data_IF_164418314613
#
_entry.id   IF_164418314613
#
_cell.length_a   1.000
_cell.length_b   1.000
_cell.length_c   1.000
_cell.angle_alpha   90.00
_cell.angle_beta   90.00
_cell.angle_gamma   90.00
#
_symmetry.space_group_name_H-M   'P 1'
#
loop_
_entity.id
_entity.type
_entity.pdbx_description
1 polymer ?
#
# COMPACT_ATOMS: atom_id res chain seq x y z
N UNK A 1 61.00 36.07 -18.86
CA UNK A 1 59.86 36.02 -18.36
C UNK A 1 60.36 34.52 -18.25
N UNK A 2 59.55 34.04 -17.05
CA UNK A 2 58.82 33.80 -16.50
C UNK A 2 57.81 32.76 -17.12
N UNK A 3 57.26 31.29 -16.36
CA UNK A 3 57.65 30.98 -15.42
C UNK A 3 56.88 29.42 -15.35
N UNK A 4 56.91 28.39 -14.51
CA UNK A 4 56.61 27.28 -14.23
C UNK A 4 55.34 26.34 -14.58
N UNK A 5 55.05 25.26 -14.48
CA UNK A 5 53.98 24.06 -13.55
C UNK A 5 52.91 24.25 -15.04
N UNK A 6 52.51 22.84 -15.14
CA UNK A 6 52.10 21.30 -14.00
C UNK A 6 51.17 20.76 -14.50
N UNK A 7 50.93 19.42 -14.67
CA UNK A 7 49.99 18.37 -14.92
C UNK A 7 48.49 18.65 -15.05
N UNK A 8 47.87 18.31 -16.13
CA UNK A 8 46.49 17.84 -16.16
C UNK A 8 46.43 16.42 -16.53
N UNK A 9 45.12 15.45 -15.58
CA UNK A 9 44.54 14.46 -15.70
C UNK A 9 43.96 14.23 -17.44
N UNK A 10 44.30 13.21 -17.35
CA UNK A 10 43.40 12.72 -18.58
C UNK A 10 42.31 11.80 -17.91
N UNK A 11 41.37 12.59 -18.60
CA UNK A 11 39.66 12.66 -17.90
C UNK A 11 39.18 10.92 -18.27
N UNK A 12 39.17 9.75 -17.72
CA UNK A 12 38.15 8.95 -17.92
C UNK A 12 37.94 7.83 -16.55
N UNK A 13 37.49 6.78 -16.11
CA UNK A 13 36.09 7.15 -16.15
C UNK A 13 35.68 7.29 -14.85
N UNK A 14 34.13 7.68 -14.74
CA UNK A 14 33.02 6.90 -13.57
C UNK A 14 32.28 5.67 -14.39
N UNK A 15 32.31 4.76 -13.93
CA UNK A 15 31.48 3.68 -14.07
C UNK A 15 29.89 3.89 -12.97
N UNK A 16 28.93 5.05 -13.40
CA UNK A 16 27.64 5.18 -13.21
C UNK A 16 26.60 3.58 -13.37
N UNK A 17 27.49 2.77 -12.92
CA UNK A 17 26.67 1.61 -12.85
C UNK A 17 26.15 1.52 -11.14
N UNK A 18 25.97 2.04 -10.53
CA UNK A 18 25.10 1.73 -8.84
C UNK A 18 23.52 2.33 -9.70
N UNK A 19 23.18 1.86 -9.94
CA UNK A 19 21.01 1.69 -10.10
C UNK A 19 20.84 1.92 -8.65
N UNK A 20 20.96 2.60 -8.04
CA UNK A 20 20.54 3.31 -6.50
C UNK A 20 19.06 2.16 -6.86
N UNK A 21 19.08 0.78 -6.36
CA UNK A 21 18.04 0.46 -5.23
C UNK A 21 17.51 0.85 -4.32
N UNK A 22 17.02 2.02 -4.44
CA UNK A 22 16.42 2.97 -3.89
C UNK A 22 15.59 2.33 -2.54
N UNK A 23 16.42 2.21 -1.45
CA UNK A 23 16.16 1.72 0.22
C UNK A 23 15.29 3.05 0.01
N UNK A 24 14.05 3.09 -0.07
CA UNK A 24 13.25 4.43 0.00
C UNK A 24 12.64 4.15 1.78
N UNK A 25 13.57 5.25 2.37
CA UNK A 25 13.37 5.19 3.86
C UNK A 25 11.78 5.46 4.11
N UNK A 26 11.11 4.73 5.10
CA UNK A 26 9.62 5.76 5.35
C UNK A 26 9.95 6.32 6.33
N UNK A 27 9.08 7.72 5.83
CA UNK A 27 9.29 9.17 6.53
C UNK A 27 8.69 9.28 7.93
N UNK A 28 8.18 8.30 8.41
CA UNK A 28 7.50 8.22 9.78
C UNK A 28 8.69 7.72 10.82
N UNK A 29 9.27 6.68 10.36
CA UNK A 29 10.18 6.25 11.36
C UNK A 29 11.47 6.04 10.92
N UNK A 30 12.27 6.56 9.77
CA UNK A 30 13.14 6.66 8.97
C UNK A 30 14.09 5.60 9.16
N UNK A 31 13.30 4.47 8.64
CA UNK A 31 14.40 3.22 8.69
C UNK A 31 13.78 2.74 7.37
N UNK A 32 14.56 1.42 6.69
CA UNK A 32 14.90 1.11 5.17
C UNK A 32 12.92 0.61 5.28
N UNK A 33 12.07 0.54 4.10
CA UNK A 33 11.22 -0.19 3.42
C UNK A 33 11.47 -1.15 3.15
N UNK A 34 10.90 -2.58 3.27
CA UNK A 34 11.23 -3.64 2.95
C UNK A 34 9.76 -4.05 2.61
N UNK A 35 9.95 -4.64 1.00
CA UNK A 35 8.57 -5.25 0.26
C UNK A 35 7.32 -5.76 0.96
N UNK A 36 7.78 -6.44 1.46
CA UNK A 36 6.66 -7.53 2.59
C UNK A 36 5.97 -6.64 3.25
N UNK A 37 6.12 -5.64 3.73
CA UNK A 37 5.49 -4.87 4.76
C UNK A 37 5.11 -3.18 4.43
N UNK A 38 4.57 -2.85 3.25
CA UNK A 38 4.12 -1.38 2.51
C UNK A 38 3.34 -1.32 2.67
N UNK A 39 2.64 -0.22 3.00
CA UNK A 39 1.39 0.50 2.82
C UNK A 39 1.61 1.38 1.72
N UNK A 40 0.69 1.77 0.35
CA UNK A 40 0.87 2.42 -0.47
C UNK A 40 -0.29 3.14 -0.76
N UNK A 41 -0.41 4.61 -0.72
CA UNK A 41 -2.07 5.35 -0.54
C UNK A 41 -2.15 5.62 -1.69
N UNK A 42 -3.66 6.25 -1.48
CA UNK A 42 -4.05 6.68 -3.32
C UNK A 42 -3.11 7.61 -3.55
N UNK A 43 -2.67 8.64 -2.72
CA UNK A 43 -2.02 9.82 -3.54
C UNK A 43 -0.49 9.76 -3.67
N UNK A 44 -0.25 8.03 -3.97
CA UNK A 44 1.17 7.56 -4.29
C UNK A 44 1.91 7.24 -2.97
N UNK A 45 1.92 7.95 -2.04
CA UNK A 45 3.20 8.20 -0.68
C UNK A 45 3.23 6.77 -0.20
N UNK A 46 4.66 5.82 0.49
CA UNK A 46 4.68 4.37 0.92
C UNK A 46 5.13 4.88 2.34
N UNK A 47 4.78 3.81 3.11
CA UNK A 47 4.87 4.01 4.88
C UNK A 47 5.10 2.90 4.97
N UNK A 48 6.05 1.92 6.27
CA UNK A 48 4.91 0.72 6.44
C UNK A 48 4.16 0.26 6.86
N UNK A 49 3.42 -0.72 6.56
CA UNK A 49 1.55 -0.70 7.08
C UNK A 49 1.57 -0.22 8.56
N UNK A 50 2.51 -0.66 9.32
CA UNK A 50 2.38 -0.49 11.03
C UNK A 50 2.90 1.15 11.60
N UNK A 51 3.18 1.72 10.73
CA UNK A 51 3.62 3.20 10.98
C UNK A 51 2.60 3.84 10.54
N UNK A 52 2.04 4.00 9.51
CA UNK A 52 0.65 4.83 8.94
C UNK A 52 -0.56 4.17 10.23
N UNK A 53 -0.70 2.71 10.27
CA UNK A 53 -1.64 1.78 11.13
C UNK A 53 -1.44 3.02 12.65
N UNK A 54 -0.46 3.26 13.03
CA UNK A 54 -0.05 4.17 14.04
C UNK A 54 -0.44 5.57 14.33
N UNK A 55 -0.19 6.08 13.37
CA UNK A 55 -0.20 7.29 12.61
C UNK A 55 -2.05 8.09 12.43
N UNK A 56 -2.92 6.22 12.37
CA UNK A 56 -4.08 6.20 12.37
C UNK A 56 -5.00 6.26 13.82
N UNK A 57 -3.93 5.72 14.33
CA UNK A 57 -4.65 5.63 15.74
C UNK A 57 -4.28 6.83 17.07
N UNK A 58 -3.59 7.50 16.27
CA UNK A 58 -3.34 8.79 17.59
C UNK A 58 -4.54 9.91 16.32
N UNK A 59 -4.92 9.45 15.69
CA UNK A 59 -6.60 10.52 15.07
C UNK A 59 -5.88 11.14 13.89
N UNK A 60 -4.89 11.12 13.45
CA UNK A 60 -4.64 11.72 11.94
C UNK A 60 -5.17 10.87 10.64
N UNK A 61 -5.86 11.65 10.28
CA UNK A 61 -6.79 11.14 8.70
C UNK A 61 -6.17 11.95 7.71
N UNK A 62 -4.70 12.15 7.34
CA UNK A 62 -4.46 13.00 6.44
C UNK A 62 -3.25 12.39 6.53
N UNK A 63 -2.56 12.51 4.57
CA UNK A 63 -1.17 11.99 4.70
C UNK A 63 -0.01 12.84 5.26
N UNK A 64 1.08 12.09 6.22
CA UNK A 64 1.58 12.78 6.38
C UNK A 64 2.86 13.26 5.55
N UNK A 65 2.56 12.99 4.31
CA UNK A 65 3.44 14.24 3.55
C UNK A 65 2.77 15.06 2.43
N UNK A 66 1.57 14.86 2.16
CA UNK A 66 0.61 16.13 1.07
C UNK A 66 -0.44 16.21 1.67
N UNK A 67 -1.20 16.02 2.92
CA UNK A 67 -2.24 16.37 3.88
C UNK A 67 -3.42 15.94 2.80
N UNK A 68 -3.02 15.03 2.05
CA UNK A 68 -4.76 14.25 1.25
C UNK A 68 -5.40 13.42 1.97
N UNK A 69 -6.40 13.40 2.48
CA UNK A 69 -7.50 12.47 3.08
C UNK A 69 -6.90 10.98 2.98
N UNK A 70 -6.52 10.29 3.80
CA UNK A 70 -6.41 9.16 4.17
C UNK A 70 -7.75 7.92 4.18
N UNK A 71 -7.68 7.21 3.00
CA UNK A 71 -8.79 5.88 3.07
C UNK A 71 -8.55 5.49 4.33
N UNK A 72 -9.97 4.84 4.41
CA UNK A 72 -10.20 3.30 6.02
C UNK A 72 -9.07 3.18 5.53
N UNK A 73 -8.72 2.52 6.93
CA UNK A 73 -7.86 1.74 7.43
C UNK A 73 -8.09 0.45 6.70
N UNK A 74 -7.03 -0.46 6.65
CA UNK A 74 -6.96 -1.87 6.86
C UNK A 74 -8.49 -3.23 7.43
N UNK A 75 -8.18 -2.77 8.59
CA UNK A 75 -8.91 -3.28 9.14
C UNK A 75 -10.07 -3.31 9.23
N UNK A 76 -10.83 -1.64 8.67
CA UNK A 76 -12.29 -1.30 8.69
C UNK A 76 -12.23 -1.77 7.22
N UNK A 77 -11.60 -1.77 6.14
CA UNK A 77 -11.92 -1.99 4.74
C UNK A 77 -12.41 -3.81 5.00
N UNK A 78 -11.55 -4.82 6.06
CA UNK A 78 -11.68 -5.92 5.80
C UNK A 78 -12.71 -6.29 6.80
N UNK A 79 -13.38 -5.34 7.16
CA UNK A 79 -14.08 -5.58 8.51
C UNK A 79 -15.78 -5.15 7.13
N UNK A 80 -15.64 -4.37 6.48
CA UNK A 80 -16.88 -4.21 5.41
C UNK A 80 -17.17 -5.31 4.84
N UNK A 81 -15.57 -6.20 4.48
CA UNK A 81 -15.77 -6.80 3.39
C UNK A 81 -16.76 -7.99 4.14
N UNK A 82 -16.06 -8.71 5.16
CA UNK A 82 -16.02 -9.98 5.89
C UNK A 82 -18.30 -9.66 6.38
N UNK A 83 -18.37 -8.77 6.85
CA UNK A 83 -20.12 -7.71 6.86
C UNK A 83 -20.64 -8.40 5.34
N UNK A 84 -20.18 -7.69 4.29
CA UNK A 84 -20.55 -7.93 2.91
C UNK A 84 -20.82 -9.44 2.56
N UNK A 85 -19.85 -10.06 3.15
CA UNK A 85 -19.43 -11.87 2.86
C UNK A 85 -20.79 -11.96 3.12
N UNK A 86 -20.86 -11.99 5.07
CA UNK A 86 -22.02 -12.68 6.01
C UNK A 86 -23.01 -12.33 5.63
N UNK A 87 -22.99 -11.29 4.83
CA UNK A 87 -24.68 -11.17 4.01
C UNK A 87 -24.90 -11.92 3.26
N UNK A 88 -23.93 -11.99 2.16
CA UNK A 88 -24.15 -13.10 0.84
C UNK A 88 -24.44 -14.62 1.37
N UNK A 89 -23.49 -14.77 2.54
CA UNK A 89 -23.44 -16.35 3.20
C UNK A 89 -24.84 -16.65 3.36
N UNK A 90 -25.52 -15.65 4.21
CA UNK A 90 -26.44 -16.06 4.82
C UNK A 90 -27.97 -16.38 4.06
N UNK A 91 -27.69 -15.54 2.88
CA UNK A 91 -28.83 -15.88 1.58
C UNK A 91 -28.55 -17.16 0.64
N UNK A 92 -27.13 -17.27 0.88
CA UNK A 92 -26.63 -18.72 0.09
C UNK A 92 -27.07 -19.83 0.56
N UNK A 93 -27.29 -19.75 2.01
CA UNK A 93 -27.60 -21.07 2.99
C UNK A 93 -28.76 -21.40 2.74
N UNK A 94 -29.46 -19.79 2.37
CA UNK A 94 -31.30 -20.06 2.90
C UNK A 94 -31.64 -20.63 1.51
N UNK A 95 -30.58 -20.46 0.82
CA UNK A 95 -31.48 -20.80 -1.19
C UNK A 95 -31.28 -21.68 -1.60
N UNK A 96 -30.55 -23.10 -0.74
CA UNK A 96 -29.96 -24.14 -1.11
C UNK A 96 -28.33 -24.42 -0.83
N UNK A 97 -27.58 -23.08 -0.33
CA UNK A 97 -26.39 -23.52 -0.48
C UNK A 97 -25.16 -23.65 -1.76
N UNK A 98 -26.45 -23.42 -2.99
CA UNK A 98 -25.25 -22.69 -4.12
C UNK A 98 -25.02 -21.64 -4.22
N UNK A 99 -23.25 -21.35 -4.37
CA UNK A 99 -23.31 -20.01 -4.84
C UNK A 99 -22.87 -20.23 -6.66
N UNK A 100 -23.62 -21.05 -7.16
CA UNK A 100 -23.54 -20.96 -8.83
C UNK A 100 -24.19 -19.91 -9.75
N UNK A 101 -25.17 -19.65 -9.08
CA UNK A 101 -26.36 -18.82 -10.08
C UNK A 101 -26.18 -17.40 -8.68
N UNK A 102 -25.45 -16.02 -9.03
CA UNK A 102 -25.60 -15.11 -8.61
C UNK A 102 -26.34 -14.26 -9.41
N UNK A 103 -27.98 -13.37 -8.87
CA UNK A 103 -28.33 -12.85 -9.22
C UNK A 103 -27.29 -11.46 -9.35
N UNK A 104 -27.80 -10.69 -10.52
CA UNK A 104 -26.65 -9.19 -10.35
C UNK A 104 -26.47 -8.34 -9.12
N UNK A 105 -27.34 -8.25 -8.21
CA UNK A 105 -27.32 -7.77 -7.41
C UNK A 105 -26.44 -8.75 -6.13
N UNK A 106 -26.46 -9.85 -6.39
CA UNK A 106 -25.38 -10.69 -5.56
C UNK A 106 -23.92 -10.51 -5.82
N UNK A 107 -23.79 -10.39 -7.34
CA UNK A 107 -22.65 -10.27 -8.18
C UNK A 107 -22.28 -9.26 -7.80
N UNK A 108 -23.02 -7.92 -7.94
CA UNK A 108 -22.42 -6.77 -7.32
C UNK A 108 -22.09 -6.14 -6.00
N UNK A 109 -22.74 -7.16 -5.23
CA UNK A 109 -21.83 -7.44 -3.67
C UNK A 109 -20.39 -7.98 -3.44
N UNK A 110 -20.31 -8.55 -4.48
CA UNK A 110 -19.26 -9.62 -4.80
C UNK A 110 -17.94 -9.10 -5.12
N UNK A 111 -18.43 -8.09 -6.20
CA UNK A 111 -17.07 -7.69 -6.89
C UNK A 111 -17.14 -6.34 -5.68
N UNK A 112 -17.62 -6.01 -5.26
CA UNK A 112 -17.75 -4.94 -3.63
C UNK A 112 -16.56 -5.90 -2.65
N UNK A 113 -16.75 -6.85 -2.27
CA UNK A 113 -15.80 -7.74 -1.85
C UNK A 113 -14.49 -7.95 -2.06
N UNK A 114 -14.56 -8.31 -3.46
CA UNK A 114 -13.04 -7.78 -3.78
C UNK A 114 -12.21 -6.89 -4.00
N UNK A 115 -13.23 -5.89 -4.27
CA UNK A 115 -12.52 -4.52 -4.45
C UNK A 115 -12.11 -3.89 -2.49
N UNK A 116 -13.10 -4.19 -1.60
CA UNK A 116 -12.65 -3.85 -0.48
C UNK A 116 -11.40 -4.80 -0.02
N UNK A 117 -11.42 -5.99 -0.28
CA UNK A 117 -10.44 -7.24 -0.14
C UNK A 117 -8.78 -6.86 -0.32
N UNK A 118 -9.23 -6.54 -1.45
CA UNK A 118 -7.86 -5.83 -2.52
C UNK A 118 -7.42 -4.48 -1.79
N UNK A 119 -8.00 -3.37 -1.62
CA UNK A 119 -7.50 -2.22 -0.67
C UNK A 119 -6.93 -2.85 0.45
N UNK A 120 -7.43 -3.78 1.28
CA UNK A 120 -6.88 -4.20 2.90
C UNK A 120 -5.83 -4.61 2.33
N UNK A 121 -5.20 -5.53 1.47
CA UNK A 121 -4.44 -6.31 1.18
C UNK A 121 -3.22 -5.06 0.46
N UNK A 122 -3.54 -4.13 -0.41
CA UNK A 122 -2.54 -3.50 -0.83
C UNK A 122 -2.15 -2.20 0.85
N UNK A 123 -3.12 -2.27 1.67
CA UNK A 123 -2.61 -1.37 2.82
C UNK A 123 -2.26 -2.40 4.22
N UNK A 124 -1.75 -3.64 3.70
CA UNK A 124 -1.04 -4.59 4.60
C UNK A 124 -1.85 -5.11 5.97
N UNK A 125 -2.90 -5.41 5.35
CA UNK A 125 -3.78 -6.60 6.06
C UNK A 125 -3.64 -7.40 5.89
N UNK A 126 -3.05 -8.43 6.67
CA UNK A 126 -2.48 -10.11 6.97
C UNK A 126 -3.64 -10.86 6.13
N UNK A 127 -4.87 -11.03 6.41
CA UNK A 127 -6.12 -12.14 6.33
C UNK A 127 -6.70 -12.02 4.85
N UNK A 128 -5.67 -10.80 4.13
CA UNK A 128 -6.50 -10.06 3.06
C UNK A 128 -5.12 -10.54 1.64
N UNK A 129 -4.00 -10.63 2.21
CA UNK A 129 -2.95 -10.77 1.17
C UNK A 129 -2.96 -12.45 0.65
#
# INVERSE_FOLDING_TARGET
AAAAAAAAHADNPVPVEDQELLDEECPVCMETMSALSLCRLPCLHRFHAECLNKWRSFGHQTCPLCRHELPPGPDQLFAEASWLLCRIDRRVRRADGSWGAFTAGQQGTMNEVARLLALAAEQGHADAQ
#
